data_IF_763980136099
#
_entry.id   IF_763980136099
#
_cell.length_a   1.000
_cell.length_b   1.000
_cell.length_c   1.000
_cell.angle_alpha   90.00
_cell.angle_beta   90.00
_cell.angle_gamma   90.00
#
_symmetry.space_group_name_H-M   'P 1'
#
loop_
_entity.id
_entity.type
_entity.pdbx_description
1 polymer ?
#
# COMPACT_ATOMS: atom_id res chain seq x y z
N UNK A 1 -20.12 3.47 -6.30
CA UNK A 1 -19.33 2.24 -6.98
C UNK A 1 -18.01 2.64 -6.59
N UNK A 2 -17.10 1.36 -5.72
CA UNK A 2 -15.63 1.75 -6.38
C UNK A 2 -15.17 1.32 -7.46
N UNK A 3 -14.39 2.29 -7.86
CA UNK A 3 -13.67 2.61 -9.20
C UNK A 3 -12.71 1.39 -8.83
N UNK A 4 -12.32 0.88 -9.68
CA UNK A 4 -11.25 -0.90 -9.49
C UNK A 4 -9.84 0.29 -9.86
N UNK A 5 -8.68 -0.20 -9.03
CA UNK A 5 -7.35 0.71 -9.47
C UNK A 5 -7.14 1.00 -10.83
N UNK A 6 -7.39 -0.12 -11.43
CA UNK A 6 -6.79 0.11 -12.74
C UNK A 6 -7.72 1.14 -13.78
N UNK A 7 -8.96 1.52 -13.30
CA UNK A 7 -10.21 2.56 -13.76
C UNK A 7 -9.36 3.72 -13.71
N UNK A 8 -8.99 4.28 -12.52
CA UNK A 8 -8.31 5.68 -12.42
C UNK A 8 -7.05 5.40 -13.14
N UNK A 9 -6.27 4.93 -12.87
CA UNK A 9 -4.94 4.48 -13.37
C UNK A 9 -5.02 4.79 -15.01
N UNK A 10 -6.14 4.62 -15.47
CA UNK A 10 -6.45 4.86 -17.22
C UNK A 10 -7.25 6.44 -16.96
N UNK A 11 -8.17 7.19 -16.09
CA UNK A 11 -8.15 8.35 -16.20
C UNK A 11 -7.20 9.20 -16.23
N UNK A 12 -6.42 8.65 -15.15
CA UNK A 12 -5.07 9.84 -14.77
C UNK A 12 -4.07 10.04 -15.85
N UNK A 13 -4.18 8.58 -16.69
CA UNK A 13 -3.09 8.55 -18.11
C UNK A 13 -3.86 9.45 -19.26
N UNK A 14 -5.07 9.21 -19.43
CA UNK A 14 -6.12 10.01 -20.20
C UNK A 14 -5.44 11.84 -19.95
N UNK A 15 -5.83 11.71 -18.47
CA UNK A 15 -5.89 13.81 -18.44
C UNK A 15 -4.28 14.11 -18.69
N UNK A 16 -3.21 12.95 -18.58
CA UNK A 16 -1.94 13.39 -18.43
C UNK A 16 -1.65 13.31 -19.84
N UNK A 17 -1.77 12.78 -20.98
CA UNK A 17 -1.37 12.54 -22.32
C UNK A 17 -1.96 13.50 -23.04
N UNK A 18 -3.77 13.91 -22.44
CA UNK A 18 -4.91 14.54 -23.04
C UNK A 18 -3.44 16.59 -22.61
N UNK A 19 -2.96 16.59 -21.63
CA UNK A 19 -2.36 17.88 -21.63
C UNK A 19 -1.02 17.65 -22.63
N UNK A 20 -0.56 16.86 -22.58
CA UNK A 20 1.25 16.97 -23.19
C UNK A 20 0.46 17.45 -24.85
N UNK A 21 -0.35 16.47 -25.42
CA UNK A 21 -0.72 16.65 -26.93
C UNK A 21 -1.22 18.24 -26.49
N UNK A 22 -1.61 18.96 -25.53
CA UNK A 22 -2.20 20.22 -26.11
C UNK A 22 -1.05 21.30 -26.09
N UNK A 23 0.11 20.80 -24.95
CA UNK A 23 1.46 21.44 -25.02
C UNK A 23 2.36 21.20 -26.46
N UNK A 24 1.96 20.06 -27.09
CA UNK A 24 2.58 20.08 -28.10
C UNK A 24 1.86 20.87 -29.35
N UNK A 25 0.77 20.74 -29.43
CA UNK A 25 -0.35 21.71 -30.24
C UNK A 25 -0.33 23.14 -30.22
N UNK A 26 -0.30 23.84 -28.81
CA UNK A 26 -0.36 24.85 -28.71
C UNK A 26 1.25 25.76 -28.47
N UNK A 27 2.07 25.18 -29.43
CA UNK A 27 3.11 25.75 -29.17
C UNK A 27 4.27 26.20 -28.18
N UNK A 28 3.88 24.71 -27.30
CA UNK A 28 4.46 24.70 -25.73
C UNK A 28 5.65 23.86 -25.81
N UNK A 29 6.02 23.42 -27.04
CA UNK A 29 6.73 22.08 -27.48
C UNK A 29 8.75 22.56 -26.59
N UNK A 30 9.04 23.49 -26.34
CA UNK A 30 10.01 23.32 -26.04
C UNK A 30 10.24 22.97 -24.06
N UNK A 31 9.06 22.84 -23.20
CA UNK A 31 8.58 22.83 -22.16
C UNK A 31 8.55 21.29 -22.17
N UNK A 32 8.06 20.30 -23.25
CA UNK A 32 8.36 18.75 -23.92
C UNK A 32 9.79 18.43 -24.25
N UNK A 33 10.55 19.53 -24.90
CA UNK A 33 12.03 19.34 -24.98
C UNK A 33 13.05 19.23 -23.84
N UNK A 34 12.37 20.46 -22.77
CA UNK A 34 13.25 20.92 -21.98
C UNK A 34 12.93 18.90 -20.52
N UNK A 35 12.05 18.56 -20.78
CA UNK A 35 11.74 16.94 -20.14
C UNK A 35 12.20 15.34 -21.10
N UNK A 36 12.85 15.89 -21.90
CA UNK A 36 13.49 14.94 -23.22
C UNK A 36 12.58 14.43 -23.98
N UNK A 37 11.62 14.74 -24.47
CA UNK A 37 10.72 14.46 -25.44
C UNK A 37 11.36 14.58 -26.81
N UNK A 38 11.37 13.92 -28.05
CA UNK A 38 11.81 14.14 -28.80
C UNK A 38 10.76 14.84 -30.00
N UNK A 39 11.53 15.45 -30.76
CA UNK A 39 11.13 16.30 -31.75
C UNK A 39 9.05 14.95 -32.78
N UNK A 40 10.05 13.60 -32.89
CA UNK A 40 9.37 12.65 -33.26
C UNK A 40 7.80 12.54 -32.45
N UNK A 41 8.51 12.57 -31.52
CA UNK A 41 7.36 12.32 -30.05
C UNK A 41 6.75 13.72 -29.89
N UNK A 42 6.97 14.53 -29.98
CA UNK A 42 5.63 15.93 -30.04
C UNK A 42 4.98 15.81 -31.24
N UNK A 43 5.43 15.72 -32.88
CA UNK A 43 4.80 15.20 -33.70
C UNK A 43 3.75 14.28 -33.61
N UNK A 44 4.09 13.37 -33.03
CA UNK A 44 3.05 12.41 -32.61
C UNK A 44 1.92 12.43 -31.42
N UNK A 45 2.34 13.55 -30.60
CA UNK A 45 1.02 13.95 -29.98
C UNK A 45 0.51 15.15 -30.39
N UNK A 46 0.97 15.84 -31.11
CA UNK A 46 0.29 16.92 -31.84
C UNK A 46 -0.95 16.71 -32.63
N UNK A 47 -1.07 14.80 -33.83
CA UNK A 47 -1.66 14.41 -34.31
C UNK A 47 -2.20 13.32 -33.31
N UNK A 48 -2.62 12.86 -32.13
CA UNK A 48 -2.87 12.05 -31.23
C UNK A 48 -4.55 12.20 -31.59
N UNK A 49 -5.18 11.43 -32.05
CA UNK A 49 -6.36 11.26 -31.87
C UNK A 49 -7.10 10.36 -30.54
N UNK A 50 -8.41 10.65 -30.47
CA UNK A 50 -9.15 10.51 -29.23
C UNK A 50 -8.87 8.38 -29.04
N UNK A 51 -9.24 8.10 -30.16
CA UNK A 51 -8.84 6.83 -30.63
C UNK A 51 -7.24 6.22 -30.29
N UNK A 52 -6.26 7.03 -31.03
CA UNK A 52 -4.98 6.39 -30.60
C UNK A 52 -4.54 6.70 -29.19
N UNK A 53 -5.06 8.03 -28.62
CA UNK A 53 -4.85 8.11 -27.17
C UNK A 53 -5.60 6.74 -26.42
N UNK A 54 -6.61 6.47 -26.59
CA UNK A 54 -7.43 5.54 -25.88
C UNK A 54 -6.78 3.82 -26.13
N UNK A 55 -6.41 3.43 -27.15
CA UNK A 55 -5.35 2.19 -27.24
C UNK A 55 -4.12 2.52 -26.30
N UNK A 56 -3.38 3.42 -26.47
CA UNK A 56 -2.26 4.00 -25.84
C UNK A 56 -1.92 3.64 -24.48
N UNK A 57 -3.15 4.11 -24.00
CA UNK A 57 -3.43 3.94 -22.58
C UNK A 57 -3.49 2.35 -22.27
N UNK A 58 -4.08 1.72 -22.98
CA UNK A 58 -4.86 0.51 -22.89
C UNK A 58 -3.55 -1.05 -22.78
N UNK A 59 -2.09 -0.03 -23.72
CA UNK A 59 -1.54 -0.63 -23.73
C UNK A 59 -0.35 -0.61 -22.96
N UNK A 60 -0.82 0.78 -22.00
CA UNK A 60 0.42 1.27 -21.21
C UNK A 60 -0.11 1.50 -19.96
N UNK A 61 -1.15 1.08 -19.61
CA UNK A 61 -1.86 1.15 -18.32
C UNK A 61 -1.22 0.43 -17.18
N UNK A 62 -0.77 -1.14 -17.59
CA UNK A 62 0.10 -2.01 -16.88
C UNK A 62 1.51 -1.99 -16.55
N UNK A 63 1.42 -0.72 -17.14
CA UNK A 63 3.38 -0.43 -17.01
C UNK A 63 3.34 0.92 -16.09
N UNK A 64 2.02 1.71 -15.86
CA UNK A 64 2.41 2.47 -15.26
C UNK A 64 1.60 2.71 -13.48
N UNK A 65 2.86 3.14 -12.34
CA UNK A 65 1.85 3.12 -11.36
C UNK A 65 1.62 4.38 -10.66
N UNK A 66 0.49 4.73 -10.55
CA UNK A 66 -0.27 6.04 -9.99
C UNK A 66 0.09 6.16 -8.42
N UNK A 67 0.08 5.37 -7.76
CA UNK A 67 0.20 5.23 -6.57
C UNK A 67 1.09 6.11 -5.69
N UNK A 68 2.44 6.35 -6.38
CA UNK A 68 3.05 7.71 -5.45
C UNK A 68 2.69 9.03 -6.13
N UNK A 69 2.28 9.65 -7.28
CA UNK A 69 1.79 10.03 -7.39
C UNK A 69 0.31 10.38 -6.89
N UNK A 70 -0.57 9.59 -6.01
CA UNK A 70 -1.52 10.04 -5.75
C UNK A 70 -0.83 9.74 -3.95
N UNK A 71 -0.35 9.11 -3.27
CA UNK A 71 0.72 9.50 -2.03
C UNK A 71 0.99 10.78 -1.95
N UNK A 72 1.84 11.52 -2.72
CA UNK A 72 2.40 12.75 -3.17
C UNK A 72 1.54 14.08 -3.00
N UNK A 73 0.65 13.71 -3.80
CA UNK A 73 -0.97 14.85 -3.73
C UNK A 73 -2.03 14.72 -2.68
N UNK A 74 -1.85 13.78 -2.18
CA UNK A 74 -3.13 13.08 -1.14
C UNK A 74 -1.87 12.94 0.29
N UNK A 75 -1.03 13.21 0.64
CA UNK A 75 -0.28 12.98 1.51
C UNK A 75 -1.34 13.17 3.41
N UNK A 76 -2.55 13.44 3.48
CA UNK A 76 -3.13 13.60 4.27
C UNK A 76 -4.30 13.08 4.54
N UNK A 77 -4.01 11.88 3.05
CA UNK A 77 -4.98 10.96 2.98
C UNK A 77 -5.25 9.58 4.71
N UNK A 78 -6.78 9.77 5.27
CA UNK A 78 -6.76 9.11 6.13
C UNK A 78 -6.36 7.34 5.43
N UNK A 79 -5.52 6.66 6.40
CA UNK A 79 -5.80 5.52 6.06
C UNK A 79 -6.39 4.50 5.64
N UNK A 80 -6.66 3.81 5.11
CA UNK A 80 -7.75 2.83 4.71
C UNK A 80 -8.22 2.12 5.87
N UNK A 81 -9.60 1.84 6.36
CA UNK A 81 -10.22 1.45 7.49
C UNK A 81 -9.33 0.12 8.07
N UNK A 82 -9.20 -0.76 7.27
CA UNK A 82 -8.06 -1.81 6.91
C UNK A 82 -6.70 -1.93 8.03
N UNK A 83 -6.68 -0.67 7.35
CA UNK A 83 -5.05 -0.62 7.69
C UNK A 83 -4.81 -0.18 9.01
N UNK A 84 -5.67 0.79 9.64
CA UNK A 84 -6.24 1.56 10.46
C UNK A 84 -6.77 0.33 11.30
N UNK A 85 -7.15 -0.29 11.28
CA UNK A 85 -7.74 -0.99 12.06
C UNK A 85 -6.35 -1.99 12.78
N UNK A 86 -5.80 -2.78 11.62
CA UNK A 86 -4.50 -3.48 12.18
C UNK A 86 -3.75 -2.56 13.22
N UNK A 87 -3.54 -1.10 12.47
CA UNK A 87 -2.49 -0.36 13.49
C UNK A 87 -3.22 0.08 14.67
N UNK A 88 -4.31 0.43 15.18
CA UNK A 88 -5.13 0.22 16.30
C UNK A 88 -5.06 -1.15 17.14
N UNK A 89 -4.63 -2.38 16.63
CA UNK A 89 -4.41 -3.45 17.11
C UNK A 89 -2.76 -3.16 17.29
N UNK A 90 -2.02 -2.56 17.41
CA UNK A 90 -0.73 -2.47 17.55
C UNK A 90 0.23 -3.47 16.34
N UNK A 91 -0.17 -3.07 14.94
CA UNK A 91 0.64 -3.82 13.94
C UNK A 91 2.18 -3.56 14.16
N UNK A 92 3.04 -3.57 13.81
CA UNK A 92 4.69 -3.26 13.61
C UNK A 92 4.56 -2.74 11.88
N UNK A 93 5.73 -1.95 11.55
CA UNK A 93 5.95 -1.97 10.66
C UNK A 93 6.33 -3.07 9.43
N UNK A 94 6.58 -4.40 9.77
CA UNK A 94 6.87 -5.47 9.32
C UNK A 94 5.67 -6.13 8.58
N UNK A 95 4.71 -6.22 9.33
CA UNK A 95 3.70 -6.84 9.98
C UNK A 95 2.90 -6.20 8.26
N UNK A 96 2.73 -4.67 8.49
CA UNK A 96 1.86 -3.91 7.63
C UNK A 96 2.65 -3.98 5.91
N UNK A 97 3.92 -3.83 5.57
CA UNK A 97 4.66 -4.26 4.67
C UNK A 97 4.25 -5.71 4.58
N UNK A 98 4.43 -6.92 5.27
CA UNK A 98 4.16 -8.25 4.68
C UNK A 98 3.02 -8.22 3.81
N UNK A 99 1.51 -8.09 4.69
CA UNK A 99 -0.32 -7.98 4.38
C UNK A 99 -0.17 -7.05 3.48
N UNK A 100 -0.03 -5.82 3.40
CA UNK A 100 -0.29 -4.59 3.04
C UNK A 100 0.40 -3.56 2.22
N UNK A 101 1.68 -4.23 1.74
CA UNK A 101 2.98 -3.68 1.14
C UNK A 101 2.97 -2.28 1.68
N UNK A 102 2.71 -1.75 3.13
CA UNK A 102 2.63 -0.48 3.59
C UNK A 102 4.07 -0.59 4.13
N UNK A 103 4.89 0.79 3.57
CA UNK A 103 6.28 1.51 3.87
C UNK A 103 5.92 1.75 5.33
N UNK A 104 7.20 1.83 5.97
CA UNK A 104 7.42 2.32 7.43
C UNK A 104 7.68 3.57 7.37
N UNK A 105 7.34 4.61 6.65
CA UNK A 105 7.18 6.29 6.43
C UNK A 105 5.36 6.31 6.67
N UNK A 106 4.70 5.61 6.01
CA UNK A 106 3.48 5.56 5.99
C UNK A 106 2.82 4.63 7.15
N UNK A 107 3.05 4.01 7.29
CA UNK A 107 3.29 3.74 8.93
C UNK A 107 3.15 4.30 10.18
N UNK A 108 4.56 5.25 9.61
CA UNK A 108 4.35 6.71 11.10
C UNK A 108 3.61 7.21 11.12
N UNK A 109 3.51 8.14 9.52
CA UNK A 109 2.47 9.00 9.56
C UNK A 109 1.27 8.55 9.86
N UNK A 110 0.55 7.34 9.52
CA UNK A 110 -0.57 6.93 10.21
C UNK A 110 -0.95 7.25 11.80
N UNK A 111 0.10 6.55 12.18
CA UNK A 111 0.09 6.14 13.87
C UNK A 111 -0.24 7.31 14.85
N UNK A 112 0.69 8.31 13.86
CA UNK A 112 0.50 9.73 14.42
C UNK A 112 -0.94 10.47 14.65
N UNK A 113 -1.37 10.14 13.80
CA UNK A 113 -3.25 10.13 14.06
C UNK A 113 -3.85 9.27 14.92
N UNK A 114 -3.20 8.13 15.37
CA UNK A 114 -4.36 6.91 15.93
C UNK A 114 -3.97 6.94 17.57
N UNK A 115 -5.04 7.15 18.57
CA UNK A 115 -5.20 6.71 19.55
C UNK A 115 -4.94 4.80 19.68
N UNK A 116 -4.01 4.83 19.65
CA UNK A 116 -3.87 2.98 20.26
C UNK A 116 -3.80 2.48 21.81
N UNK A 117 -5.18 1.70 22.05
CA UNK A 117 -5.18 1.10 23.22
C UNK A 117 -3.58 0.27 24.31
N UNK A 118 -3.79 1.22 25.24
CA UNK A 118 -2.56 0.49 26.23
C UNK A 118 -2.54 -0.76 26.28
N UNK A 119 -3.17 -1.98 26.13
CA UNK A 119 -3.44 -3.57 25.63
C UNK A 119 -2.69 -3.91 24.72
N UNK A 120 -2.79 -3.07 23.42
CA UNK A 120 -1.99 -3.23 22.26
C UNK A 120 -0.68 -2.66 22.14
N UNK A 121 -0.19 -1.83 22.48
CA UNK A 121 1.47 -1.17 23.00
C UNK A 121 2.36 -1.78 23.02
N UNK A 122 1.81 -3.16 24.08
CA UNK A 122 3.08 -3.93 24.64
C UNK A 122 3.78 -4.78 23.38
N UNK A 123 4.53 -4.94 23.60
CA UNK A 123 6.06 -5.34 22.63
C UNK A 123 5.80 -6.81 22.68
N UNK A 124 5.56 -7.63 23.87
CA UNK A 124 5.80 -8.66 24.30
C UNK A 124 4.64 -9.37 24.75
N UNK A 125 4.30 -11.14 24.72
CA UNK A 125 3.46 -10.83 25.58
C UNK A 125 3.51 -11.32 26.66
N UNK A 126 2.53 -10.90 27.89
CA UNK A 126 2.79 -11.03 29.19
C UNK A 126 3.51 -12.71 29.47
N UNK A 127 3.88 -13.21 30.49
CA UNK A 127 4.04 -14.50 30.91
C UNK A 127 3.10 -15.01 31.35
N UNK A 128 1.36 -14.44 32.10
CA UNK A 128 0.55 -15.50 32.30
C UNK A 128 -0.71 -15.36 31.22
N UNK A 129 -0.37 -15.07 29.87
CA UNK A 129 -0.72 -15.17 28.62
C UNK A 129 -0.60 -15.89 27.85
N UNK A 130 1.09 -15.90 27.79
CA UNK A 130 2.07 -16.60 26.73
C UNK A 130 1.78 -18.22 26.05
N UNK A 131 1.31 -19.00 27.70
CA UNK A 131 0.85 -20.25 26.75
C UNK A 131 -0.35 -19.88 26.20
N UNK A 132 -1.49 -19.65 26.56
CA UNK A 132 -2.63 -19.30 25.77
C UNK A 132 -2.03 -18.98 24.63
N UNK A 133 -1.63 -18.27 24.22
CA UNK A 133 -1.52 -17.25 23.07
C UNK A 133 -0.91 -18.59 21.98
N UNK A 134 0.31 -18.79 22.38
CA UNK A 134 0.82 -19.55 21.34
C UNK A 134 0.01 -20.91 21.70
N UNK A 135 -0.47 -21.38 21.77
CA UNK A 135 -1.84 -22.55 21.77
C UNK A 135 -2.74 -22.08 20.47
N UNK A 136 -3.00 -20.75 20.39
CA UNK A 136 -4.48 -20.20 19.87
C UNK A 136 -3.48 -20.12 18.42
N UNK A 137 -2.35 -19.64 18.05
CA UNK A 137 -1.73 -19.40 17.17
C UNK A 137 -1.18 -20.92 16.50
N UNK A 138 -0.87 -21.79 16.94
CA UNK A 138 -0.78 -22.86 16.89
C UNK A 138 -1.99 -23.91 16.35
N UNK A 139 -3.00 -23.51 16.64
CA UNK A 139 -4.21 -24.06 15.94
C UNK A 139 -4.91 -23.51 15.02
N UNK A 140 -3.96 -22.65 14.55
CA UNK A 140 -4.22 -22.01 13.15
C UNK A 140 -3.12 -22.68 11.93
N UNK A 141 -2.65 -23.45 12.76
CA UNK A 141 -1.70 -24.74 11.13
C UNK A 141 -0.33 -24.10 11.47
N UNK A 142 0.27 -23.87 10.41
CA UNK A 142 1.44 -23.95 9.77
C UNK A 142 1.60 -22.50 10.20
N UNK A 143 2.57 -21.61 11.28
CA UNK A 143 2.83 -20.51 11.64
C UNK A 143 3.24 -19.29 10.26
N UNK A 144 3.68 -19.93 8.93
CA UNK A 144 4.06 -19.13 7.88
C UNK A 144 2.98 -18.69 7.15
N UNK A 145 1.92 -19.57 7.25
CA UNK A 145 0.92 -19.51 6.71
C UNK A 145 -0.65 -18.64 7.25
N UNK A 146 -0.50 -18.26 8.42
CA UNK A 146 -1.22 -17.67 9.44
C UNK A 146 -1.77 -16.59 9.20
N UNK A 147 -3.19 -16.48 8.42
CA UNK A 147 -3.76 -15.36 7.80
C UNK A 147 -3.73 -14.00 8.51
N UNK A 148 -3.50 -12.51 8.31
CA UNK A 148 -3.88 -11.50 8.90
C UNK A 148 -5.20 -11.58 9.86
N UNK A 149 -5.94 -11.89 9.15
CA UNK A 149 -7.49 -11.76 9.86
C UNK A 149 -7.48 -12.45 11.01
N UNK A 150 -6.43 -13.76 11.14
CA UNK A 150 -6.73 -14.73 12.26
C UNK A 150 -5.52 -13.99 12.94
N UNK A 151 -4.71 -13.54 12.77
CA UNK A 151 -3.92 -13.02 13.94
C UNK A 151 -4.55 -11.76 14.27
N UNK A 152 -5.22 -11.18 14.01
CA UNK A 152 -6.31 -9.92 14.23
C UNK A 152 -7.02 -10.87 15.32
N UNK A 153 -7.54 -11.31 14.78
CA UNK A 153 -8.73 -12.28 16.06
C UNK A 153 -8.18 -12.71 17.21
N UNK A 154 -7.27 -13.06 17.22
CA UNK A 154 -5.97 -13.80 18.62
C UNK A 154 -5.91 -12.43 19.03
N UNK A 155 -5.41 -11.19 18.32
CA UNK A 155 -5.08 -10.32 19.38
C UNK A 155 -6.18 -9.68 20.13
N UNK A 156 -6.91 -9.36 19.43
CA UNK A 156 -8.91 -8.99 19.97
C UNK A 156 -8.89 -10.09 21.16
N UNK A 157 -8.74 -11.01 21.33
CA UNK A 157 -9.29 -12.55 22.23
C UNK A 157 -8.40 -12.04 23.40
N UNK A 158 -7.18 -11.95 23.10
CA UNK A 158 -6.25 -12.61 24.18
C UNK A 158 -5.77 -10.86 24.94
N UNK A 159 -6.25 -9.64 23.79
CA UNK A 159 -6.08 -8.32 24.32
C UNK A 159 -4.51 -7.74 24.23
N UNK A 160 -3.64 -8.80 23.09
CA UNK A 160 -2.28 -8.58 23.12
C UNK A 160 -1.98 -7.41 21.53
N UNK A 161 -0.81 -6.97 21.49
CA UNK A 161 -0.80 -6.40 20.36
C UNK A 161 -0.35 -7.28 18.91
N UNK A 162 -0.65 -7.32 17.92
CA UNK A 162 -0.20 -7.77 16.78
C UNK A 162 1.74 -7.86 16.68
N UNK A 163 1.84 -6.62 16.73
CA UNK A 163 3.33 -6.30 16.78
C UNK A 163 3.91 -7.64 18.14
N UNK A 164 3.40 -7.81 19.35
CA UNK A 164 3.75 -9.11 19.86
C UNK A 164 3.31 -10.11 19.31
N UNK A 165 2.37 -10.85 18.72
CA UNK A 165 2.18 -11.79 17.90
C UNK A 165 3.24 -12.61 16.54
N UNK A 166 3.79 -10.94 16.35
CA UNK A 166 4.41 -10.95 15.34
C UNK A 166 6.07 -11.27 15.20
N UNK A 167 6.16 -11.36 16.36
CA UNK A 167 7.42 -11.48 17.06
C UNK A 167 7.62 -13.19 17.65
N UNK A 168 6.56 -13.58 18.26
CA UNK A 168 6.94 -14.66 18.44
C UNK A 168 6.68 -15.90 16.71
N UNK A 169 6.04 -15.41 16.01
CA UNK A 169 6.24 -16.02 14.58
C UNK A 169 7.49 -15.46 14.19
N UNK A 170 8.12 -14.51 14.24
CA UNK A 170 9.72 -14.77 13.77
C UNK A 170 10.52 -15.17 14.77
N UNK A 171 10.46 -16.00 16.00
CA UNK A 171 11.10 -16.50 17.12
C UNK A 171 10.94 -18.18 16.16
N UNK A 172 10.03 -18.45 16.47
CA UNK A 172 9.15 -19.66 15.53
C UNK A 172 10.38 -20.04 14.15
N UNK A 173 9.90 -18.88 13.08
CA UNK A 173 10.70 -19.31 11.68
C UNK A 173 12.23 -19.34 12.39
N UNK A 174 12.91 -18.72 13.14
CA UNK A 174 14.32 -18.76 13.44
C UNK A 174 14.85 -20.28 14.29
N UNK A 175 13.50 -21.16 15.10
CA UNK A 175 14.22 -21.42 15.94
C UNK A 175 13.73 -23.35 15.07
N UNK A 176 12.69 -23.05 13.67
CA UNK A 176 12.29 -24.29 12.41
C UNK A 176 13.34 -24.11 11.51
N UNK A 177 13.91 -23.41 10.98
CA UNK A 177 15.19 -23.34 9.98
C UNK A 177 16.26 -23.45 10.15
N UNK A 178 16.74 -24.48 11.62
CA UNK A 178 17.57 -24.97 11.81
C UNK A 178 17.74 -26.51 12.04
#
# INVERSE_FOLDING_TARGET
>A
MSMKKDDLTSEVCHVMITKLAYLAVSGQEEVLKAIGVSDAQISRLERLSYRELDGWIRQRKGALDITPLMQALFSDAEPPEEHKTFLLHGANNKMMMHFFGVRAEECCAFRDKLSIDKSYRGRSISHKQHSAVCKALMEQGDYRQISAEALLQIARTYQVSLGALWKELEKWDKEHEQ
#
